data_IF_902078085565
#
_entry.id   IF_902078085565
#
_cell.length_a   1.000
_cell.length_b   1.000
_cell.length_c   1.000
_cell.angle_alpha   90.00
_cell.angle_beta   90.00
_cell.angle_gamma   90.00
#
_symmetry.space_group_name_H-M   'P 1'
#
loop_
_entity.id
_entity.type
_entity.pdbx_description
1 polymer ?
#
# COMPACT_ATOMS: atom_id res chain seq x y z
N UNK A 1 1.51 -6.75 2.53
CA UNK A 1 0.96 -7.06 3.87
C UNK A 1 1.09 -6.53 4.96
N UNK A 2 0.96 -6.00 5.43
CA UNK A 2 1.87 -5.20 6.47
C UNK A 2 1.68 -5.87 8.00
N UNK A 3 2.55 -5.49 9.10
CA UNK A 3 2.34 -6.55 10.29
C UNK A 3 3.24 -5.45 11.12
N UNK A 4 2.32 -5.12 12.51
CA UNK A 4 3.39 -4.17 13.81
C UNK A 4 3.49 -5.10 14.76
N UNK A 5 4.73 -4.92 15.13
CA UNK A 5 4.80 -5.73 16.53
C UNK A 5 5.60 -4.79 17.15
N UNK A 6 5.01 -4.29 18.58
CA UNK A 6 5.67 -3.55 19.59
C UNK A 6 6.22 -4.00 20.08
N UNK A 7 7.15 -4.33 20.91
CA UNK A 7 7.97 -4.51 22.00
C UNK A 7 8.00 -4.34 23.38
N UNK A 8 8.43 -4.81 24.38
CA UNK A 8 8.67 -3.86 25.69
C UNK A 8 10.00 -3.57 25.91
N UNK A 9 10.69 -3.64 24.77
CA UNK A 9 12.09 -2.66 24.58
C UNK A 9 13.17 -2.99 23.20
N UNK A 10 13.80 -2.48 23.00
CA UNK A 10 14.57 -2.50 21.54
C UNK A 10 15.68 -3.20 22.00
N UNK A 11 15.47 -4.92 20.77
CA UNK A 11 16.74 -5.68 20.92
C UNK A 11 17.50 -5.55 19.82
N UNK A 12 17.38 -4.71 18.67
CA UNK A 12 17.80 -4.63 17.61
C UNK A 12 18.86 -3.27 17.86
N UNK A 13 19.75 -3.81 16.11
CA UNK A 13 20.55 -2.01 16.14
C UNK A 13 19.93 -0.94 15.73
N UNK A 14 19.91 -0.27 16.89
CA UNK A 14 18.59 1.15 16.87
C UNK A 14 18.96 2.07 15.85
N UNK A 15 19.72 2.58 15.57
CA UNK A 15 20.54 3.26 14.39
C UNK A 15 20.54 3.23 13.23
N UNK A 16 19.97 1.94 12.80
CA UNK A 16 19.05 1.05 11.40
C UNK A 16 18.04 1.94 11.30
N UNK A 17 17.67 2.36 10.00
CA UNK A 17 15.95 2.61 9.48
C UNK A 17 15.83 1.42 9.10
N UNK A 18 15.97 0.00 8.41
CA UNK A 18 15.14 -1.25 7.97
C UNK A 18 16.45 -2.04 8.06
N UNK A 19 15.90 -3.00 8.22
CA UNK A 19 16.73 -4.61 7.89
C UNK A 19 15.84 -5.05 6.72
N UNK A 20 16.16 -6.27 6.58
CA UNK A 20 16.05 -7.22 5.29
C UNK A 20 16.14 -8.34 5.41
N UNK A 21 15.67 -9.31 5.66
CA UNK A 21 15.98 -10.75 5.49
C UNK A 21 15.16 -11.55 4.66
N UNK A 22 16.05 -12.07 3.93
CA UNK A 22 16.37 -13.40 2.55
C UNK A 22 16.08 -14.42 3.21
N UNK A 23 15.30 -14.98 3.18
CA UNK A 23 15.25 -16.61 2.90
C UNK A 23 16.16 -17.06 2.49
N UNK A 24 17.08 -18.63 2.78
CA UNK A 24 18.27 -19.11 1.79
C UNK A 24 17.06 -20.28 1.23
N UNK A 25 15.76 -20.73 1.66
CA UNK A 25 15.07 -21.37 0.64
C UNK A 25 13.93 -20.76 -0.08
N UNK A 26 14.28 -21.03 -1.70
CA UNK A 26 13.03 -20.08 -2.43
C UNK A 26 11.69 -20.08 -2.45
N UNK A 27 11.22 -21.12 -1.25
CA UNK A 27 9.80 -20.83 -0.77
C UNK A 27 9.74 -20.56 0.54
N UNK A 28 10.58 -19.63 0.71
CA UNK A 28 10.78 -18.69 2.33
C UNK A 28 10.10 -17.88 2.38
N UNK A 29 10.33 -17.10 3.40
CA UNK A 29 9.27 -15.87 3.86
C UNK A 29 10.03 -14.39 3.86
N UNK A 30 10.50 -14.10 2.75
CA UNK A 30 11.27 -12.79 2.49
C UNK A 30 10.33 -11.83 2.99
N UNK A 31 10.64 -11.03 4.45
CA UNK A 31 10.59 -9.62 4.86
C UNK A 31 11.34 -8.59 4.97
N UNK A 32 11.00 -7.57 4.41
CA UNK A 32 11.41 -6.19 5.03
C UNK A 32 10.64 -5.48 6.37
N UNK A 33 11.87 -5.23 6.77
CA UNK A 33 11.40 -4.46 8.33
C UNK A 33 12.03 -3.21 8.78
N UNK A 34 10.88 -2.48 8.53
CA UNK A 34 11.10 -1.14 8.66
C UNK A 34 11.16 -0.82 10.51
N UNK A 35 12.30 0.13 10.92
CA UNK A 35 12.60 0.57 12.37
C UNK A 35 11.71 1.58 12.90
N UNK A 36 10.58 1.10 13.59
CA UNK A 36 10.12 2.54 13.63
C UNK A 36 10.63 3.05 15.21
N UNK A 37 11.17 2.30 15.51
CA UNK A 37 12.00 3.50 16.91
C UNK A 37 13.24 4.43 16.36
N UNK A 38 13.43 4.27 15.53
CA UNK A 38 14.35 5.13 14.19
C UNK A 38 13.61 6.49 13.59
N UNK A 39 11.74 6.78 13.46
CA UNK A 39 11.49 7.76 13.53
C UNK A 39 11.19 8.36 14.94
N UNK A 40 10.08 7.79 15.74
CA UNK A 40 9.60 8.26 16.77
C UNK A 40 9.92 7.66 18.04
N UNK A 41 11.11 6.74 18.28
CA UNK A 41 11.66 6.39 19.57
C UNK A 41 10.37 5.02 19.87
N UNK A 42 9.62 4.80 19.67
CA UNK A 42 8.58 3.77 20.27
C UNK A 42 9.25 2.29 19.82
N UNK A 43 9.15 1.32 20.81
CA UNK A 43 9.85 0.15 20.77
C UNK A 43 9.40 -1.01 19.72
N UNK A 44 9.08 -0.56 18.41
CA UNK A 44 8.24 -1.18 17.25
C UNK A 44 9.16 -1.88 16.29
N UNK A 45 8.81 -2.38 15.04
CA UNK A 45 8.85 -2.93 13.87
C UNK A 45 7.39 -3.37 12.95
N UNK A 46 7.94 -2.84 11.83
CA UNK A 46 6.90 -2.85 10.57
C UNK A 46 7.64 -4.17 9.78
N UNK A 47 6.98 -4.90 9.95
CA UNK A 47 7.46 -5.87 8.76
C UNK A 47 6.50 -5.67 7.20
N UNK A 48 7.11 -6.12 6.35
CA UNK A 48 6.14 -5.62 4.91
C UNK A 48 6.50 -6.93 4.36
N UNK A 49 5.23 -7.93 4.26
CA UNK A 49 5.41 -8.99 3.34
C UNK A 49 4.83 -8.78 1.98
N UNK A 50 5.93 -8.93 0.45
CA UNK A 50 4.92 -8.78 -0.08
C UNK A 50 5.58 -10.34 -1.83
N UNK A 51 5.05 -9.65 -2.71
CA UNK A 51 5.22 -10.73 -4.13
C UNK A 51 4.55 -12.15 -3.45
N UNK A 52 5.01 -12.99 -3.22
CA UNK A 52 4.56 -14.55 -3.51
C UNK A 52 4.52 -15.04 -2.10
N UNK A 53 5.36 -14.22 -0.81
CA UNK A 53 4.70 -14.35 0.28
C UNK A 53 3.89 -13.98 0.68
N UNK A 54 2.96 -12.72 0.51
CA UNK A 54 2.23 -12.56 0.50
C UNK A 54 0.65 -13.87 0.23
N UNK A 55 1.15 -14.32 -0.72
CA UNK A 55 0.18 -15.95 -0.96
C UNK A 55 0.64 -16.90 0.23
N UNK A 56 1.44 -16.97 0.51
CA UNK A 56 1.81 -17.99 1.67
C UNK A 56 1.71 -17.18 2.81
N UNK A 57 1.13 -16.31 3.40
CA UNK A 57 1.12 -15.56 4.79
C UNK A 57 -0.97 -15.47 4.40
N UNK A 58 -1.44 -15.35 3.48
CA UNK A 58 -3.01 -15.75 2.71
C UNK A 58 -3.47 -16.74 3.50
N UNK A 59 -2.74 -18.14 3.72
CA UNK A 59 -3.14 -19.63 4.46
C UNK A 59 -2.77 -19.62 5.65
N UNK A 60 -2.04 -18.43 6.27
CA UNK A 60 -1.86 -18.53 7.96
C UNK A 60 -3.08 -17.61 8.35
N UNK A 61 -2.84 -17.99 10.24
CA UNK A 61 -3.99 -17.21 11.11
C UNK A 61 -2.91 -15.86 10.99
N UNK A 62 -3.18 -15.15 11.81
CA UNK A 62 -2.22 -13.79 12.24
C UNK A 62 -1.45 -14.41 13.14
N UNK A 63 -1.45 -15.20 14.16
CA UNK A 63 -0.59 -15.97 14.89
C UNK A 63 0.43 -16.56 14.42
N UNK A 64 0.15 -17.29 13.08
CA UNK A 64 0.98 -17.76 12.39
C UNK A 64 2.22 -17.53 11.74
N UNK A 65 1.55 -15.96 11.15
CA UNK A 65 2.38 -14.92 10.67
C UNK A 65 3.13 -14.25 11.33
N UNK A 66 2.71 -13.38 12.83
CA UNK A 66 3.57 -13.27 14.05
C UNK A 66 4.74 -14.16 14.29
N UNK A 67 4.31 -15.34 14.14
CA UNK A 67 5.45 -16.38 14.61
C UNK A 67 6.09 -16.93 13.77
N UNK A 68 5.89 -16.48 12.64
CA UNK A 68 6.90 -16.78 11.55
C UNK A 68 7.52 -15.41 11.24
N UNK A 69 7.10 -14.35 11.02
CA UNK A 69 7.97 -12.80 11.26
C UNK A 69 9.47 -13.10 12.54
N UNK A 70 8.89 -13.59 13.81
CA UNK A 70 9.65 -13.30 14.80
C UNK A 70 10.95 -14.72 14.60
N UNK A 71 10.69 -15.89 14.20
CA UNK A 71 11.36 -16.81 13.87
C UNK A 71 12.42 -15.83 12.41
N UNK A 72 12.02 -15.45 11.54
CA UNK A 72 12.85 -14.34 10.83
C UNK A 72 13.83 -13.33 11.46
N UNK A 73 13.37 -12.58 12.56
CA UNK A 73 14.28 -11.56 13.37
C UNK A 73 14.98 -12.71 14.18
N UNK A 74 14.32 -14.04 14.40
CA UNK A 74 15.65 -14.74 15.49
C UNK A 74 17.35 -14.91 14.68
N UNK A 75 16.72 -15.49 13.00
CA UNK A 75 17.55 -15.57 12.67
C UNK A 75 18.46 -14.65 11.75
N UNK A 76 17.87 -13.57 12.16
CA UNK A 76 18.55 -11.89 11.78
C UNK A 76 19.36 -11.33 12.96
N UNK A 77 18.89 -11.40 14.22
CA UNK A 77 19.53 -11.10 14.99
C UNK A 77 19.65 -11.76 16.35
N UNK A 78 19.55 -12.92 16.16
CA UNK A 78 20.11 -13.87 17.15
C UNK A 78 18.75 -14.47 18.61
N UNK A 79 19.10 -15.66 18.44
CA UNK A 79 18.03 -16.04 19.53
C UNK A 79 18.00 -15.78 20.95
N UNK A 80 18.77 -15.33 21.36
CA UNK A 80 18.73 -14.72 22.86
C UNK A 80 18.59 -12.97 22.95
N UNK A 81 18.91 -12.79 22.00
CA UNK A 81 18.09 -11.09 21.97
C UNK A 81 16.93 -11.15 22.01
N UNK A 82 16.41 -12.02 21.28
CA UNK A 82 14.65 -11.94 20.52
C UNK A 82 13.65 -12.00 21.80
N UNK A 83 14.39 -13.57 22.90
CA UNK A 83 14.42 -14.60 23.76
C UNK A 83 14.01 -13.28 24.94
N UNK A 84 14.83 -12.11 25.15
CA UNK A 84 15.01 -11.42 26.46
C UNK A 84 14.15 -9.74 26.20
N UNK A 85 13.15 -10.23 24.60
CA UNK A 85 12.16 -9.34 24.48
C UNK A 85 10.52 -9.66 24.49
N UNK A 86 9.59 -9.16 25.02
CA UNK A 86 8.48 -9.56 24.80
C UNK A 86 7.46 -8.53 23.78
N UNK A 87 7.12 -9.53 22.67
CA UNK A 87 6.20 -8.96 21.79
C UNK A 87 4.49 -8.33 23.13
N UNK A 88 4.18 -7.17 22.95
CA UNK A 88 3.72 -6.61 24.09
C UNK A 88 2.19 -6.76 23.16
N UNK A 89 2.16 -6.21 21.52
CA UNK A 89 1.19 -5.93 20.75
C UNK A 89 1.76 -6.21 19.35
N UNK A 90 0.85 -7.01 18.71
CA UNK A 90 1.38 -7.33 17.57
C UNK A 90 -0.43 -7.10 16.37
N UNK A 91 0.03 -6.55 15.24
CA UNK A 91 -1.70 -6.09 14.06
C UNK A 91 -0.78 -6.81 12.41
N UNK A 92 -1.74 -7.42 12.46
CA UNK A 92 -1.34 -8.02 11.03
C UNK A 92 -2.67 -7.10 10.15
N UNK A 93 -2.20 -6.30 8.88
CA UNK A 93 -2.88 -5.99 8.46
C UNK A 93 -3.01 -6.16 7.06
N UNK A 94 -4.31 -7.08 6.59
CA UNK A 94 -4.23 -7.33 4.86
C UNK A 94 -5.61 -6.43 4.26
N UNK A 95 -4.69 -6.13 3.40
CA UNK A 95 -5.68 -5.24 2.78
C UNK A 95 -6.57 -5.54 1.35
N UNK A 96 -5.67 -7.32 1.45
CA UNK A 96 -6.53 -7.74 0.48
C UNK A 96 -7.97 -8.80 0.47
N UNK A 97 -8.01 -8.44 2.24
CA UNK A 97 -9.39 -9.01 2.39
C UNK A 97 -9.94 -7.84 3.55
N UNK A 98 -9.69 -6.83 3.01
CA UNK A 98 -10.61 -5.53 3.44
C UNK A 98 -12.02 -5.20 2.42
N UNK A 99 -12.63 -4.86 2.96
CA UNK A 99 -14.34 -4.97 2.02
C UNK A 99 -13.90 -3.78 1.72
N UNK A 100 -14.64 -3.14 0.12
CA UNK A 100 -13.71 -1.91 -0.53
C UNK A 100 -12.42 -1.37 -0.65
N UNK A 101 -11.34 -2.38 -0.35
CA UNK A 101 -9.92 -1.82 -0.79
C UNK A 101 -9.34 -3.15 -1.50
N UNK A 102 -9.20 -4.26 -1.04
CA UNK A 102 -9.11 -5.25 -2.21
C UNK A 102 -7.48 -5.64 -2.48
N UNK A 103 -6.71 -4.68 -1.52
CA UNK A 103 -5.38 -4.44 -2.34
C UNK A 103 -4.46 -3.23 -2.12
N UNK A 104 -3.35 -3.16 -1.81
CA UNK A 104 -2.61 -2.09 -0.90
C UNK A 104 -2.76 -0.97 -2.06
N UNK A 105 -2.22 -1.47 -3.63
CA UNK A 105 -2.31 -0.22 -4.21
C UNK A 105 -2.39 -0.48 -5.72
N UNK A 106 -2.07 -0.31 -7.50
CA UNK A 106 -1.82 -0.71 -7.94
C UNK A 106 -0.56 -0.54 -8.60
N UNK A 107 -0.62 -1.16 -9.42
CA UNK A 107 1.28 -1.56 -9.58
C UNK A 107 1.17 -2.11 -11.38
N UNK A 108 2.52 -1.92 -12.17
CA UNK A 108 2.08 -1.79 -13.73
C UNK A 108 2.87 -3.38 -14.07
N UNK A 109 2.07 -4.51 -14.13
CA UNK A 109 2.01 -5.84 -14.24
C UNK A 109 2.97 -5.82 -15.16
N UNK A 110 3.57 -7.00 -15.42
CA UNK A 110 4.50 -7.62 -16.83
C UNK A 110 3.49 -7.62 -18.14
N UNK A 111 4.03 -7.15 -19.08
CA UNK A 111 3.25 -7.12 -20.67
C UNK A 111 2.14 -6.09 -20.35
N UNK A 112 1.98 -5.10 -19.25
CA UNK A 112 1.04 -3.83 -19.19
C UNK A 112 1.70 -3.10 -20.46
N UNK A 113 0.48 -2.49 -21.33
CA UNK A 113 1.02 -1.50 -22.75
C UNK A 113 0.31 -0.37 -22.30
N UNK A 114 0.84 0.56 -22.80
CA UNK A 114 0.79 2.39 -22.66
C UNK A 114 -0.79 2.48 -22.87
N UNK A 115 -1.30 1.57 -23.62
CA UNK A 115 -2.59 1.72 -23.82
C UNK A 115 -3.55 1.38 -22.61
N UNK A 116 -3.69 -0.13 -21.86
CA UNK A 116 -4.31 0.06 -21.14
C UNK A 116 -4.81 1.25 -19.84
N UNK A 117 -2.98 1.86 -19.39
CA UNK A 117 -2.89 2.63 -18.59
C UNK A 117 -3.83 3.84 -19.12
N UNK A 118 -3.45 4.44 -20.66
CA UNK A 118 -4.95 5.09 -21.26
C UNK A 118 -6.08 5.03 -21.05
N UNK A 119 -6.87 3.90 -21.45
CA UNK A 119 -7.74 2.81 -20.89
C UNK A 119 -8.44 3.23 -19.92
N UNK A 120 -7.81 2.67 -18.61
CA UNK A 120 -8.90 2.78 -17.49
C UNK A 120 -8.92 4.61 -17.15
N UNK A 121 -7.97 4.89 -17.76
CA UNK A 121 -8.06 7.00 -17.33
C UNK A 121 -9.51 7.90 -18.42
N UNK A 122 -9.46 6.85 -19.63
CA UNK A 122 -10.84 7.45 -20.40
C UNK A 122 -12.25 7.15 -19.71
N UNK A 123 -13.41 8.37 -19.83
CA UNK A 123 -13.79 8.61 -19.66
C UNK A 123 -14.80 7.51 -20.43
N UNK A 124 -16.08 6.91 -20.16
CA UNK A 124 -17.10 5.87 -20.76
C UNK A 124 -17.91 6.57 -21.13
N UNK A 125 -18.37 7.94 -20.87
CA UNK A 125 -19.18 9.14 -21.30
C UNK A 125 -19.13 10.22 -20.85
N UNK A 126 -19.60 11.57 -21.49
CA UNK A 126 -19.89 12.89 -20.51
C UNK A 126 -20.13 12.82 -19.01
N UNK A 127 -20.66 11.69 -18.66
CA UNK A 127 -20.95 11.57 -17.53
C UNK A 127 -20.25 10.63 -16.50
N UNK A 128 -19.67 9.91 -16.85
CA UNK A 128 -18.88 8.94 -16.14
C UNK A 128 -17.27 9.22 -16.17
N UNK A 129 -16.81 9.44 -15.06
CA UNK A 129 -15.24 9.59 -15.11
C UNK A 129 -14.77 8.42 -14.20
N UNK A 130 -13.52 8.45 -14.20
CA UNK A 130 -12.33 7.56 -13.26
C UNK A 130 -11.60 8.29 -12.73
N UNK A 131 -11.38 8.42 -11.33
CA UNK A 131 -10.65 8.90 -10.85
C UNK A 131 -9.61 8.08 -9.18
N UNK A 132 -9.12 8.20 -8.69
CA UNK A 132 -8.07 7.45 -8.13
C UNK A 132 -6.79 7.31 -8.15
N UNK A 133 -5.78 6.64 -7.78
CA UNK A 133 -4.46 6.43 -7.59
C UNK A 133 -4.12 5.98 -9.05
N UNK A 134 -4.88 4.71 -8.90
CA UNK A 134 -5.18 3.28 -10.60
C UNK A 134 -4.90 4.35 -11.59
N UNK A 135 -5.63 5.51 -11.45
CA UNK A 135 -5.46 6.51 -12.86
C UNK A 135 -4.13 7.14 -13.14
N UNK A 136 -3.26 7.96 -12.27
CA UNK A 136 -2.34 8.62 -12.21
C UNK A 136 -0.91 8.04 -12.98
N UNK A 137 -1.53 7.35 -13.70
CA UNK A 137 -0.14 7.02 -14.96
C UNK A 137 0.66 7.76 -15.53
N UNK A 138 -0.48 9.26 -16.11
CA UNK A 138 0.73 10.40 -16.93
C UNK A 138 1.35 11.16 -16.50
N UNK A 139 1.80 11.10 -15.10
CA UNK A 139 2.73 11.58 -14.39
C UNK A 139 3.84 10.93 -13.43
N UNK A 140 3.64 9.71 -13.41
CA UNK A 140 4.47 8.89 -13.17
C UNK A 140 3.91 8.40 -11.29
N UNK A 141 2.39 9.08 -11.07
CA UNK A 141 2.20 9.46 -9.98
C UNK A 141 1.05 8.02 -9.35
N UNK A 142 1.68 7.14 -10.42
CA UNK A 142 0.48 5.60 -9.87
C UNK A 142 1.05 5.19 -8.43
N UNK A 143 -0.08 4.87 -7.83
CA UNK A 143 0.15 3.92 -6.65
C UNK A 143 0.10 4.82 -5.30
N UNK A 144 -0.04 6.33 -5.51
CA UNK A 144 0.38 7.19 -4.63
C UNK A 144 -0.89 7.98 -4.30
N UNK A 145 -0.67 8.69 -3.07
CA UNK A 145 -1.79 9.53 -2.29
C UNK A 145 -1.74 10.94 -3.42
N UNK A 146 -0.66 10.99 -3.46
CA UNK A 146 -0.50 12.52 -4.13
C UNK A 146 -1.48 12.33 -5.66
N UNK A 147 -1.16 11.38 -6.68
CA UNK A 147 -1.85 11.02 -7.44
C UNK A 147 -2.97 10.67 -7.47
N UNK A 148 -3.60 10.08 -6.54
CA UNK A 148 -5.49 10.15 -6.49
C UNK A 148 -5.80 11.59 -6.17
N UNK A 149 -5.34 12.26 -5.34
CA UNK A 149 -6.07 13.49 -4.66
C UNK A 149 -5.57 14.83 -5.40
N UNK A 150 -3.90 14.80 -5.59
CA UNK A 150 -3.90 16.22 -6.79
C UNK A 150 -3.74 16.36 -8.19
N UNK A 151 -4.36 15.13 -8.91
CA UNK A 151 -4.22 15.51 -9.76
C UNK A 151 -5.49 14.20 -10.48
N UNK A 152 -6.20 13.28 -10.25
CA UNK A 152 -6.93 12.51 -11.04
C UNK A 152 -8.62 12.58 -10.17
N UNK A 153 -8.60 13.05 -9.05
CA UNK A 153 -9.80 13.56 -8.41
C UNK A 153 -9.57 15.40 -8.78
N UNK A 154 -8.71 16.10 -8.63
CA UNK A 154 -9.14 17.51 -9.17
C UNK A 154 -9.38 17.73 -10.76
N UNK A 155 -8.77 16.49 -11.94
CA UNK A 155 -8.51 16.75 -12.97
C UNK A 155 -10.99 16.30 -13.32
N UNK A 156 -10.80 15.25 -12.38
CA UNK A 156 -12.55 14.65 -12.76
C UNK A 156 -13.29 16.10 -12.36
N UNK A 157 -12.77 16.55 -11.24
CA UNK A 157 -13.33 17.99 -10.77
C UNK A 157 -14.02 18.80 -11.89
N UNK A 158 -12.38 19.43 -12.12
CA UNK A 158 -12.26 20.21 -13.55
C UNK A 158 -13.13 20.17 -14.44
N UNK A 159 -13.43 18.84 -14.81
CA UNK A 159 -13.99 18.11 -16.11
C UNK A 159 -15.51 18.39 -16.23
N UNK A 160 -16.19 17.77 -14.84
CA UNK A 160 -17.63 17.68 -14.63
C UNK A 160 -17.35 19.67 -14.56
N UNK A 161 -16.75 20.11 -13.93
CA UNK A 161 -17.48 21.99 -13.78
C UNK A 161 -17.72 22.78 -15.00
N UNK A 162 -16.34 22.59 -15.81
CA UNK A 162 -16.48 23.34 -17.15
C UNK A 162 -17.87 22.41 -17.93
N UNK A 163 -18.69 21.40 -17.74
CA UNK A 163 -19.74 20.49 -18.13
C UNK A 163 -20.94 21.70 -17.41
N UNK A 164 -21.06 21.77 -16.15
CA UNK A 164 -22.28 22.55 -15.58
C UNK A 164 -22.42 23.46 -15.97
N UNK A 165 -21.30 24.48 -16.07
CA UNK A 165 -21.12 25.63 -16.39
C UNK A 165 -21.20 25.98 -18.28
N UNK A 166 -21.05 24.74 -18.80
CA UNK A 166 -20.88 25.35 -20.27
C UNK A 166 -23.02 24.81 -20.84
N UNK A 167 -23.37 23.49 -20.00
CA UNK A 167 -25.14 23.77 -19.57
C UNK A 167 -25.71 24.44 -19.06
N UNK A 168 -25.12 25.33 -18.05
CA UNK A 168 -25.84 26.30 -17.58
C UNK A 168 -25.75 28.13 -18.45
N UNK A 169 -24.70 27.45 -18.97
CA UNK A 169 -24.48 28.59 -20.66
C UNK A 169 -25.62 28.33 -21.70
N UNK A 170 -25.81 27.64 -22.16
CA UNK A 170 -26.63 26.51 -22.99
C UNK A 170 -27.81 26.36 -23.13
N UNK A 171 -28.53 26.30 -21.47
CA UNK A 171 -30.08 26.07 -20.93
C UNK A 171 -30.38 28.02 -20.98
N UNK A 172 -29.30 28.57 -20.48
CA UNK A 172 -29.83 30.37 -20.27
C UNK A 172 -30.16 30.80 -21.99
N UNK A 173 -29.14 30.52 -22.86
CA UNK A 173 -29.66 30.53 -24.13
C UNK A 173 -30.91 30.12 -24.67
N UNK A 174 -31.23 28.94 -24.19
CA UNK A 174 -32.72 28.58 -24.95
C UNK A 174 -33.73 29.37 -24.61
N UNK A 175 -33.59 29.36 -23.13
CA UNK A 175 -34.82 30.75 -22.98
C UNK A 175 -34.75 32.09 -23.15
N UNK A 176 -33.94 32.35 -24.10
CA UNK A 176 -33.63 33.92 -24.63
C UNK A 176 -33.97 33.61 -26.40
N UNK A 177 -35.06 32.92 -26.91
CA UNK A 177 -35.66 33.16 -28.34
C UNK A 177 -37.12 32.97 -27.91
#
# INVERSE_FOLDING_TARGET
MKVFLLFDRVFWPAEKSAFFYESQNPAGFPIYVGNIFYINRSPALLAMISGDGVHLAEKMTKEQIVEKILQSLTKMFGGEKIATSKVVYSAVINWGEQEHIYGAYSFSQIGMKSEDAYNICKPISPLLYFAGEHTAFLEDLHGSATGAYRKTGFLALKVALKRVTTENYISKQRFKL
#
